data_IF_084350244674
#
_entry.id   IF_084350244674
#
_cell.length_a   1.000
_cell.length_b   1.000
_cell.length_c   1.000
_cell.angle_alpha   90.00
_cell.angle_beta   90.00
_cell.angle_gamma   90.00
#
_symmetry.space_group_name_H-M   'P 1'
#
loop_
_entity.id
_entity.type
_entity.pdbx_description
1 polymer ?
#
# COMPACT_ATOMS: atom_id res chain seq x y z
N UNK A 1 4.73 -11.95 22.08
CA UNK A 1 5.50 -12.43 21.25
C UNK A 1 6.55 -11.32 20.61
N UNK A 2 6.58 -10.26 20.10
CA UNK A 2 7.56 -9.18 19.88
C UNK A 2 8.24 -8.45 21.06
N UNK A 3 7.18 -8.37 21.65
CA UNK A 3 7.61 -7.60 23.49
C UNK A 3 8.81 -8.34 24.01
N UNK A 4 8.63 -9.74 23.96
CA UNK A 4 9.16 -10.74 24.73
C UNK A 4 10.92 -10.60 24.26
N UNK A 5 10.94 -11.04 22.62
CA UNK A 5 11.65 -10.50 21.97
C UNK A 5 12.71 -9.49 22.21
N UNK A 6 11.80 -8.63 21.98
CA UNK A 6 12.78 -7.04 21.96
C UNK A 6 13.44 -7.21 23.35
N UNK A 7 12.81 -7.56 24.82
CA UNK A 7 12.74 -7.30 25.79
C UNK A 7 14.40 -8.39 25.63
N UNK A 8 14.71 -9.33 25.50
CA UNK A 8 15.47 -9.98 25.22
C UNK A 8 16.98 -9.68 24.81
N UNK A 9 16.49 -9.02 23.61
CA UNK A 9 17.52 -8.30 23.28
C UNK A 9 18.06 -6.84 23.79
N UNK A 10 17.48 -6.69 25.04
CA UNK A 10 17.82 -5.54 25.60
C UNK A 10 17.26 -4.33 25.18
N UNK A 11 16.01 -3.86 23.85
CA UNK A 11 15.58 -3.24 23.29
C UNK A 11 14.71 -3.10 24.98
N UNK A 12 14.54 -1.33 25.13
CA UNK A 12 13.86 -1.22 26.30
C UNK A 12 12.99 0.20 26.25
N UNK A 13 13.32 1.26 24.76
CA UNK A 13 13.31 2.62 24.59
C UNK A 13 11.89 3.04 23.52
N UNK A 14 11.54 3.79 23.58
CA UNK A 14 11.14 4.64 22.41
C UNK A 14 11.83 4.58 21.13
N UNK A 15 11.85 4.76 20.12
CA UNK A 15 12.45 4.70 18.69
C UNK A 15 12.96 3.30 18.02
N UNK A 16 13.83 3.64 17.52
CA UNK A 16 14.62 2.62 16.57
C UNK A 16 14.90 1.57 17.07
N UNK A 17 14.58 0.53 16.66
CA UNK A 17 14.86 -1.19 16.55
C UNK A 17 16.47 -1.35 15.86
N UNK A 18 17.42 -1.26 16.68
CA UNK A 18 18.75 -0.89 15.69
C UNK A 18 19.05 -1.92 14.89
N UNK A 19 20.11 -1.71 13.93
CA UNK A 19 20.95 -3.17 13.49
C UNK A 19 21.35 -4.23 14.27
N UNK A 20 21.97 -3.59 15.11
CA UNK A 20 22.36 -4.94 16.06
C UNK A 20 21.43 -5.47 16.86
N UNK A 21 20.40 -4.89 17.32
CA UNK A 21 19.19 -5.37 17.91
C UNK A 21 18.06 -6.27 16.79
N UNK A 22 18.23 -6.19 15.13
CA UNK A 22 17.85 -7.49 14.30
C UNK A 22 18.75 -8.26 14.57
N UNK A 23 20.13 -7.60 14.26
CA UNK A 23 21.41 -9.00 14.53
C UNK A 23 21.14 -9.85 15.54
N UNK A 24 21.06 -9.29 16.91
CA UNK A 24 20.62 -9.82 18.33
C UNK A 24 19.42 -11.34 18.41
N UNK A 25 18.26 -10.12 17.58
CA UNK A 25 17.22 -10.90 17.17
C UNK A 25 17.50 -12.11 16.37
N UNK A 26 18.11 -12.24 15.45
CA UNK A 26 18.26 -12.97 14.51
C UNK A 26 19.13 -14.36 15.17
N UNK A 27 19.89 -13.78 16.22
CA UNK A 27 21.03 -14.84 16.76
C UNK A 27 19.97 -15.63 17.95
N UNK A 28 18.68 -15.05 18.41
CA UNK A 28 18.02 -15.39 19.19
C UNK A 28 16.71 -16.03 19.28
N UNK A 29 16.42 -15.83 17.35
CA UNK A 29 15.77 -17.59 17.02
C UNK A 29 16.97 -18.15 16.34
N UNK A 30 17.81 -18.14 16.63
CA UNK A 30 19.15 -19.42 16.30
C UNK A 30 19.62 -18.98 15.19
N UNK A 31 19.49 -17.99 14.48
CA UNK A 31 20.14 -17.49 12.99
C UNK A 31 20.90 -16.60 13.21
N UNK A 32 21.70 -16.80 12.11
CA UNK A 32 22.86 -15.91 11.63
C UNK A 32 22.41 -14.92 10.34
N UNK A 33 22.82 -13.73 10.23
CA UNK A 33 22.24 -12.61 9.36
C UNK A 33 23.77 -12.56 8.72
N UNK A 34 23.69 -12.81 7.47
CA UNK A 34 24.82 -12.94 6.43
C UNK A 34 24.26 -12.02 5.39
N UNK A 35 25.11 -10.63 5.18
CA UNK A 35 24.34 -9.85 3.77
C UNK A 35 25.51 -10.28 2.64
N UNK A 36 25.04 -10.34 1.15
CA UNK A 36 25.47 -10.96 0.03
C UNK A 36 25.12 -9.83 -0.77
N UNK A 37 26.12 -10.00 -1.92
CA UNK A 37 25.86 -9.08 -3.21
C UNK A 37 25.39 -9.70 -4.59
N UNK A 38 25.33 -11.35 -3.96
CA UNK A 38 24.81 -12.26 -5.50
C UNK A 38 23.50 -12.55 -4.67
N UNK A 39 22.66 -12.05 -4.27
CA UNK A 39 21.23 -12.48 -3.77
C UNK A 39 20.29 -12.73 -5.18
N UNK A 40 20.06 -13.92 -5.31
CA UNK A 40 19.02 -13.59 -6.95
C UNK A 40 17.90 -12.15 -7.03
N UNK A 41 17.88 -11.71 -8.23
CA UNK A 41 16.73 -10.39 -7.76
C UNK A 41 15.82 -10.76 -7.55
N UNK A 42 14.86 -12.02 -7.86
CA UNK A 42 13.51 -12.54 -7.40
C UNK A 42 13.63 -12.59 -6.23
N UNK A 43 14.43 -12.84 -5.24
CA UNK A 43 14.35 -12.95 -3.90
C UNK A 43 14.77 -11.34 -3.18
N UNK A 44 13.87 -11.37 -1.92
CA UNK A 44 14.31 -10.83 -1.23
C UNK A 44 15.24 -10.83 0.35
N UNK A 45 15.19 -12.30 0.63
CA UNK A 45 16.00 -12.79 1.24
C UNK A 45 15.68 -14.47 1.13
N UNK A 46 16.96 -15.18 1.74
CA UNK A 46 16.82 -16.33 1.35
C UNK A 46 16.97 -17.19 2.37
N UNK A 47 16.18 -18.01 3.61
CA UNK A 47 16.44 -18.53 4.50
C UNK A 47 17.56 -19.80 4.50
N UNK A 48 18.33 -19.88 4.77
CA UNK A 48 19.13 -21.43 5.09
C UNK A 48 19.04 -22.46 6.21
N UNK A 49 17.62 -22.94 6.20
CA UNK A 49 17.01 -23.44 7.93
C UNK A 49 18.23 -24.36 7.99
N UNK A 50 18.73 -24.98 7.63
CA UNK A 50 19.57 -26.43 7.39
C UNK A 50 21.33 -25.66 8.40
N UNK A 51 21.96 -24.45 7.72
CA UNK A 51 22.54 -24.28 8.36
C UNK A 51 22.66 -22.89 9.33
N UNK A 52 20.97 -22.57 9.72
CA UNK A 52 20.86 -21.51 10.57
C UNK A 52 21.62 -20.27 9.64
N UNK A 53 20.96 -19.50 8.60
CA UNK A 53 22.17 -18.32 8.15
C UNK A 53 20.77 -18.10 7.26
N UNK A 54 20.32 -16.18 7.24
CA UNK A 54 19.18 -15.70 6.72
C UNK A 54 20.44 -15.05 5.78
N UNK A 55 19.88 -15.03 4.70
CA UNK A 55 20.92 -14.08 3.74
C UNK A 55 19.84 -12.75 3.29
N UNK A 56 20.33 -11.94 3.25
CA UNK A 56 20.32 -10.60 2.95
C UNK A 56 20.89 -9.69 2.39
N UNK A 57 20.13 -8.56 1.18
CA UNK A 57 20.86 -8.48 0.25
C UNK A 57 21.89 -6.84 0.53
N UNK A 58 23.28 -7.00 0.14
CA UNK A 58 24.16 -5.96 0.84
C UNK A 58 23.63 -4.77 -0.20
N UNK A 59 23.02 -3.78 0.16
CA UNK A 59 22.54 -2.50 -0.68
C UNK A 59 23.24 -1.11 0.05
N UNK A 60 23.15 -0.56 -0.52
CA UNK A 60 23.07 1.10 -0.25
C UNK A 60 22.21 1.65 0.64
N UNK A 61 22.40 2.54 1.26
CA UNK A 61 22.06 3.47 2.38
C UNK A 61 19.96 3.31 2.11
N UNK A 62 19.64 4.02 1.13
CA UNK A 62 18.45 3.65 0.18
C UNK A 62 17.47 2.71 0.81
N UNK A 63 18.12 1.75 0.54
CA UNK A 63 17.43 0.22 0.78
C UNK A 63 17.44 0.02 1.65
N UNK A 64 18.40 0.49 3.85
CA UNK A 64 18.17 -0.02 4.63
C UNK A 64 16.91 -0.28 5.42
N UNK A 65 16.27 0.67 5.09
CA UNK A 65 14.52 0.52 5.42
C UNK A 65 13.71 -1.01 4.89
N UNK A 66 13.86 -0.93 3.85
CA UNK A 66 13.32 -2.03 2.90
C UNK A 66 14.03 -3.58 4.02
N UNK A 67 15.10 -3.73 3.76
CA UNK A 67 16.01 -5.16 3.92
C UNK A 67 15.41 -5.22 5.86
N UNK A 68 15.65 -4.13 6.71
CA UNK A 68 15.27 -4.27 7.84
C UNK A 68 13.42 -4.90 7.98
N UNK A 69 12.58 -4.55 7.18
CA UNK A 69 11.01 -4.98 6.75
C UNK A 69 11.20 -6.65 6.73
N UNK A 70 12.58 -6.86 6.08
CA UNK A 70 12.54 -8.36 5.07
C UNK A 70 13.12 -9.01 5.99
N UNK A 71 14.24 -8.12 6.81
CA UNK A 71 14.95 -9.68 7.85
C UNK A 71 13.10 -10.10 9.10
N UNK A 72 13.04 -8.53 9.23
CA UNK A 72 11.97 -8.97 10.64
C UNK A 72 10.63 -9.55 9.68
N UNK A 73 10.36 -9.67 8.72
CA UNK A 73 9.05 -10.47 8.21
C UNK A 73 9.59 -11.83 7.92
N UNK A 74 11.04 -11.97 7.87
CA UNK A 74 11.79 -13.58 7.90
C UNK A 74 11.86 -14.14 9.22
N UNK A 75 12.11 -13.32 10.00
CA UNK A 75 12.23 -13.72 11.63
C UNK A 75 10.73 -14.16 12.17
N UNK A 76 9.39 -13.27 11.86
CA UNK A 76 8.00 -13.68 11.78
C UNK A 76 7.49 -14.83 11.57
N UNK A 77 8.23 -15.33 10.09
CA UNK A 77 7.79 -16.53 9.99
C UNK A 77 8.20 -17.58 11.35
N UNK A 78 9.31 -17.44 11.25
CA UNK A 78 10.01 -18.48 12.42
C UNK A 78 9.19 -18.22 13.64
N UNK A 79 8.90 -16.92 14.05
CA UNK A 79 8.56 -16.91 15.69
C UNK A 79 7.36 -17.49 15.18
N UNK A 80 6.55 -17.26 14.35
CA UNK A 80 4.65 -17.46 14.55
C UNK A 80 5.05 -19.44 13.74
N UNK A 81 6.05 -20.14 13.70
CA UNK A 81 5.89 -21.57 13.53
C UNK A 81 5.45 -21.65 11.83
N UNK A 82 5.82 -21.00 10.72
CA UNK A 82 5.18 -20.99 9.82
C UNK A 82 5.89 -21.97 8.77
N UNK A 83 5.21 -23.01 8.10
CA UNK A 83 5.87 -23.91 7.05
C UNK A 83 5.60 -23.66 5.66
N UNK A 84 5.80 -24.67 5.19
CA UNK A 84 5.89 -24.44 3.69
C UNK A 84 4.03 -24.28 3.57
N UNK A 85 3.85 -23.34 2.63
CA UNK A 85 2.20 -22.91 2.46
C UNK A 85 1.58 -24.05 1.33
N UNK A 86 0.60 -24.57 1.67
CA UNK A 86 -0.33 -25.80 1.34
C UNK A 86 -0.74 -25.32 0.20
N UNK A 87 -1.57 -23.91 0.07
CA UNK A 87 -1.83 -23.71 -1.02
C UNK A 87 -1.67 -21.96 -0.69
N UNK A 88 -2.57 -21.24 -2.09
CA UNK A 88 -1.97 -19.69 -2.08
C UNK A 88 -2.66 -19.04 -0.88
N UNK A 89 -4.06 -19.42 -0.46
CA UNK A 89 -4.81 -18.32 0.70
C UNK A 89 -3.69 -18.61 1.78
N UNK A 90 -3.19 -19.67 2.30
CA UNK A 90 -1.98 -20.24 3.61
C UNK A 90 -0.91 -19.05 3.20
N UNK A 91 -0.56 -18.97 1.64
CA UNK A 91 0.83 -18.27 1.11
C UNK A 91 0.46 -16.99 1.82
N UNK A 92 -0.42 -16.58 1.59
CA UNK A 92 -1.19 -15.17 1.71
C UNK A 92 -1.48 -14.47 3.36
N UNK A 93 -2.12 -15.72 4.24
CA UNK A 93 -2.28 -15.49 5.28
C UNK A 93 -0.66 -15.48 5.98
N UNK A 94 0.11 -16.38 5.75
CA UNK A 94 1.28 -16.49 6.29
C UNK A 94 2.15 -15.16 6.50
N UNK A 95 2.08 -14.46 5.05
CA UNK A 95 2.74 -12.99 4.78
C UNK A 95 2.12 -11.73 5.73
N UNK A 96 0.29 -12.00 5.82
CA UNK A 96 -0.24 -10.82 6.61
C UNK A 96 0.03 -10.98 7.62
N UNK A 97 0.62 -12.13 8.70
CA UNK A 97 0.82 -12.39 9.75
C UNK A 97 2.51 -11.90 9.90
N UNK A 98 3.37 -12.70 8.94
CA UNK A 98 5.02 -11.69 9.15
C UNK A 98 4.98 -10.72 8.92
N UNK A 99 4.07 -9.88 7.96
CA UNK A 99 4.23 -8.36 7.70
C UNK A 99 3.63 -7.33 9.25
N UNK A 100 2.08 -8.22 9.64
CA UNK A 100 1.85 -7.24 11.03
C UNK A 100 3.24 -7.48 12.27
N UNK A 101 3.80 -8.87 12.60
CA UNK A 101 5.15 -9.53 13.20
C UNK A 101 5.94 -7.96 13.06
N UNK A 102 6.37 -8.15 11.46
CA UNK A 102 7.24 -7.30 11.14
C UNK A 102 6.93 -5.58 12.09
N UNK A 103 6.14 -5.42 11.14
CA UNK A 103 5.17 -4.13 12.03
C UNK A 103 5.96 -4.04 13.33
N UNK A 104 4.90 -4.60 13.87
CA UNK A 104 5.36 -4.81 15.40
C UNK A 104 6.47 -4.61 16.40
N UNK A 105 7.06 -5.34 15.76
CA UNK A 105 8.60 -5.23 16.09
C UNK A 105 9.11 -4.47 16.04
N UNK A 106 9.04 -3.56 14.76
CA UNK A 106 9.70 -2.47 14.26
C UNK A 106 9.48 -1.53 15.08
N UNK A 107 8.17 -1.28 15.03
CA UNK A 107 7.42 -0.07 15.44
C UNK A 107 6.75 -0.36 16.69
N UNK A 108 7.41 -1.16 17.95
CA UNK A 108 6.30 -1.13 18.81
C UNK A 108 4.94 -0.31 19.53
N UNK A 109 4.29 -1.15 19.92
CA UNK A 109 3.30 -0.77 20.06
C UNK A 109 2.79 0.54 21.47
N UNK A 110 3.47 0.70 22.02
CA UNK A 110 3.53 1.48 23.30
C UNK A 110 4.49 2.50 22.98
N UNK A 111 5.34 2.02 22.17
CA UNK A 111 6.81 3.28 21.99
C UNK A 111 5.49 4.53 20.40
N UNK A 112 4.62 3.75 19.29
CA UNK A 112 4.01 4.23 18.51
C UNK A 112 2.86 4.71 19.20
N UNK A 113 2.17 4.31 20.08
CA UNK A 113 0.97 5.21 20.95
C UNK A 113 1.56 6.85 21.13
N UNK A 114 2.88 6.51 22.21
CA UNK A 114 3.17 7.94 22.89
C UNK A 114 3.45 8.53 21.97
N UNK A 115 3.92 8.19 20.63
CA UNK A 115 4.24 9.22 19.34
C UNK A 115 2.61 9.87 19.28
N UNK A 116 2.09 9.15 19.09
CA UNK A 116 0.58 9.22 18.26
C UNK A 116 -0.07 9.98 19.63
N UNK A 117 0.11 9.88 20.81
CA UNK A 117 -0.71 10.84 21.92
C UNK A 117 -0.07 12.41 21.18
N UNK A 118 1.14 12.24 21.67
CA UNK A 118 1.64 13.58 21.23
C UNK A 118 1.43 14.38 19.99
N UNK A 119 1.60 13.52 19.34
CA UNK A 119 0.94 14.52 17.92
C UNK A 119 -0.31 14.70 17.87
N UNK A 120 -1.50 13.92 18.66
CA UNK A 120 -2.87 14.32 18.31
C UNK A 120 -2.92 15.16 19.16
N UNK A 121 -2.40 15.60 20.17
CA UNK A 121 -2.56 16.89 20.80
C UNK A 121 -2.13 18.31 20.57
N UNK A 122 -1.48 17.98 19.91
CA UNK A 122 -1.21 19.06 18.81
C UNK A 122 -1.78 19.10 17.41
N UNK A 123 -2.38 18.44 17.00
CA UNK A 123 -3.55 18.16 15.81
C UNK A 123 -2.22 17.85 14.40
N UNK A 124 -1.16 16.87 15.01
CA UNK A 124 -0.41 16.75 14.26
C UNK A 124 0.09 15.46 13.87
N UNK A 125 -0.69 14.65 13.95
CA UNK A 125 -0.45 12.88 13.56
C UNK A 125 -0.32 13.24 11.89
N UNK A 126 0.96 12.12 11.44
CA UNK A 126 1.77 12.06 10.00
C UNK A 126 2.26 10.30 10.21
N UNK A 127 2.36 10.37 9.28
CA UNK A 127 2.63 8.77 8.65
C UNK A 127 4.23 9.15 8.76
N UNK A 128 4.57 10.03 8.44
CA UNK A 128 6.23 10.45 8.31
C UNK A 128 6.68 10.43 9.64
N UNK A 129 6.09 10.92 10.70
CA UNK A 129 6.47 11.11 11.90
C UNK A 129 6.95 9.69 12.33
N UNK A 130 6.18 8.35 12.02
CA UNK A 130 6.49 7.09 12.36
C UNK A 130 7.11 6.25 11.41
N UNK A 131 7.71 6.70 10.58
CA UNK A 131 8.23 6.23 9.33
C UNK A 131 9.82 6.67 9.92
N UNK A 132 10.20 8.08 9.94
CA UNK A 132 11.55 8.59 10.68
C UNK A 132 11.97 8.39 12.05
N UNK A 133 11.03 8.10 12.91
CA UNK A 133 11.21 7.73 14.05
C UNK A 133 11.45 6.34 14.47
N UNK A 134 11.01 5.95 13.65
CA UNK A 134 11.03 4.23 13.71
C UNK A 134 12.19 3.54 12.28
N UNK A 135 11.90 4.49 11.41
CA UNK A 135 13.39 4.06 10.27
C UNK A 135 12.99 3.03 9.74
N UNK A 136 11.33 3.03 9.03
CA UNK A 136 10.45 1.91 8.45
C UNK A 136 10.42 2.68 7.43
N UNK A 137 9.82 1.83 6.28
CA UNK A 137 9.41 2.25 4.66
C UNK A 137 8.03 3.00 4.98
N UNK A 138 7.41 4.09 4.50
CA UNK A 138 5.89 4.65 4.47
C UNK A 138 5.19 3.76 4.91
N UNK A 139 5.12 2.82 3.76
CA UNK A 139 3.59 1.80 3.88
C UNK A 139 4.01 1.18 5.35
N UNK A 140 5.03 0.77 5.73
CA UNK A 140 4.82 -0.26 6.93
C UNK A 140 4.75 0.80 7.99
N UNK A 141 4.93 2.44 8.14
CA UNK A 141 4.42 3.01 8.70
C UNK A 141 2.50 3.68 9.02
N UNK A 142 2.49 3.26 7.65
CA UNK A 142 0.73 3.45 7.01
C UNK A 142 -0.07 2.33 7.91
N UNK A 143 0.62 1.66 7.88
CA UNK A 143 0.15 0.18 8.27
C UNK A 143 0.31 0.06 10.03
N UNK A 144 1.15 0.60 10.68
CA UNK A 144 1.42 0.78 11.51
C UNK A 144 0.06 1.50 12.55
N UNK A 145 -0.16 3.09 11.90
CA UNK A 145 -0.68 3.51 11.98
C UNK A 145 -2.19 3.45 11.88
N UNK A 146 -2.71 2.58 10.88
CA UNK A 146 -4.07 2.14 11.22
C UNK A 146 -4.33 0.85 11.85
N UNK A 147 -3.20 -0.01 12.25
CA UNK A 147 -3.66 -0.78 13.47
C UNK A 147 -3.65 0.02 14.56
N UNK A 148 -3.19 0.89 14.99
CA UNK A 148 -3.00 1.30 16.42
C UNK A 148 -4.02 2.52 16.98
N UNK A 149 -4.15 3.51 15.58
CA UNK A 149 -4.98 4.68 16.22
C UNK A 149 -6.56 4.67 16.10
N UNK A 150 -7.00 3.46 15.55
CA UNK A 150 -8.73 3.45 15.91
C UNK A 150 -8.67 2.71 17.33
N UNK A 151 -7.58 1.62 17.43
CA UNK A 151 -7.53 1.17 18.84
C UNK A 151 -7.72 2.02 19.69
N UNK A 152 -6.58 2.88 20.31
CA UNK A 152 -6.01 3.69 21.27
C UNK A 152 -6.71 5.03 20.81
N UNK A 153 -7.22 5.49 20.35
CA UNK A 153 -7.39 6.87 19.75
C UNK A 153 -9.35 7.02 19.08
N UNK A 154 -9.73 6.07 19.16
CA UNK A 154 -11.50 5.83 18.51
C UNK A 154 -11.03 7.02 17.70
N UNK A 155 -10.37 6.47 16.37
CA UNK A 155 -10.39 7.65 15.22
C UNK A 155 -10.42 6.23 14.19
N UNK A 156 -11.44 6.85 13.16
CA UNK A 156 -11.42 6.01 11.89
C UNK A 156 -11.29 6.14 11.48
N UNK A 157 -10.00 5.14 10.25
CA UNK A 157 -9.32 5.06 9.35
C UNK A 157 -9.12 4.32 7.93
N UNK A 158 -8.39 4.55 7.20
CA UNK A 158 -8.44 3.74 5.83
C UNK A 158 -7.08 3.57 5.48
N UNK A 159 -6.94 2.67 4.72
CA UNK A 159 -5.29 2.35 4.00
C UNK A 159 -5.70 1.38 2.78
N UNK A 160 -4.84 2.10 2.11
CA UNK A 160 -4.74 1.57 0.15
C UNK A 160 -3.38 2.21 -0.17
N UNK A 161 -3.04 0.91 -0.53
CA UNK A 161 -2.12 1.13 -1.74
C UNK A 161 -2.45 0.78 -3.12
N UNK A 162 -2.14 1.33 -4.19
CA UNK A 162 -2.50 1.39 -5.56
C UNK A 162 -1.75 2.05 -6.55
N UNK A 163 -1.74 1.30 -7.64
CA UNK A 163 -0.72 1.69 -8.78
C UNK A 163 -1.55 2.95 -9.67
N UNK A 164 -0.76 3.95 -10.46
CA UNK A 164 -1.09 5.21 -10.81
C UNK A 164 -2.47 5.34 -12.07
N UNK A 165 -2.97 3.75 -12.16
CA UNK A 165 -4.38 3.74 -12.41
C UNK A 165 -5.38 3.77 -11.40
N UNK A 166 -4.74 3.46 -10.42
CA UNK A 166 -5.56 3.39 -9.25
C UNK A 166 -6.15 1.76 -8.91
N UNK A 167 -5.12 0.69 -9.65
CA UNK A 167 -5.75 -0.39 -9.16
C UNK A 167 -5.46 -0.55 -7.62
N UNK A 168 -6.03 -1.07 -6.56
CA UNK A 168 -5.81 -1.44 -5.18
C UNK A 168 -5.11 -2.97 -5.41
N UNK A 169 -3.84 -2.31 -4.88
CA UNK A 169 -2.99 -3.55 -4.40
C UNK A 169 -3.56 -4.33 -2.89
N UNK A 170 -3.61 -3.48 -2.03
CA UNK A 170 -4.10 -3.88 -0.53
C UNK A 170 -5.13 -2.27 -0.11
N UNK A 171 -5.65 -2.67 0.36
CA UNK A 171 -6.57 -1.78 1.11
C UNK A 171 -7.15 -2.62 2.07
N UNK A 172 -7.56 -0.88 3.50
CA UNK A 172 -8.27 -1.79 5.08
C UNK A 172 -9.56 -0.41 5.08
N UNK A 173 -10.60 -0.93 5.10
CA UNK A 173 -12.02 0.41 5.44
C UNK A 173 -12.12 -0.77 6.91
N UNK A 174 -11.09 -0.14 8.11
CA UNK A 174 -11.45 0.08 9.10
C UNK A 174 -12.88 1.08 9.48
N UNK A 175 -13.45 0.48 10.58
CA UNK A 175 -14.56 1.66 11.26
C UNK A 175 -15.64 2.25 10.24
N UNK A 176 -16.03 1.54 9.40
CA UNK A 176 -16.85 2.13 7.99
C UNK A 176 -16.46 3.44 7.23
N UNK A 177 -15.01 3.31 6.80
CA UNK A 177 -14.17 4.57 6.04
C UNK A 177 -14.27 3.80 5.30
N UNK A 178 -15.28 3.98 4.20
CA UNK A 178 -15.24 3.74 2.29
C UNK A 178 -14.60 3.75 1.51
N UNK A 179 -14.20 3.46 1.09
CA UNK A 179 -12.88 3.69 -0.38
C UNK A 179 -13.76 3.97 -1.42
N UNK A 180 -13.66 5.18 -2.13
CA UNK A 180 -15.09 5.49 -3.32
C UNK A 180 -14.74 4.24 -4.34
N UNK A 181 -15.57 3.45 -5.02
CA UNK A 181 -15.15 1.78 -5.60
C UNK A 181 -16.98 1.29 -6.02
N UNK A 182 -16.63 -0.09 -6.35
CA UNK A 182 -17.67 -0.45 -6.96
C UNK A 182 -19.03 -0.97 -5.71
N UNK A 183 -19.73 -0.61 -5.66
CA UNK A 183 -20.75 -1.14 -5.08
C UNK A 183 -21.12 -2.22 -4.64
N UNK A 184 -20.05 -3.61 -5.47
CA UNK A 184 -20.52 -4.91 -5.62
C UNK A 184 -19.14 -5.69 -5.38
N UNK A 185 -17.97 -5.24 -4.86
CA UNK A 185 -16.94 -6.20 -5.41
C UNK A 185 -16.09 -6.32 -3.90
N UNK A 186 -14.96 -7.09 -4.16
CA UNK A 186 -13.82 -6.83 -3.24
C UNK A 186 -12.76 -5.72 -3.45
N UNK A 187 -12.38 -5.19 -2.44
CA UNK A 187 -11.37 -3.54 -2.04
C UNK A 187 -10.48 -3.82 -3.07
N UNK A 188 -9.90 -5.05 -2.84
CA UNK A 188 -8.84 -5.42 -3.85
C UNK A 188 -8.87 -5.89 -5.28
N UNK A 189 -7.98 -5.57 -5.87
CA UNK A 189 -8.12 -5.33 -7.43
C UNK A 189 -9.15 -4.61 -8.03
N UNK A 190 -10.07 -3.73 -7.37
CA UNK A 190 -10.52 -2.67 -7.84
C UNK A 190 -9.87 -1.48 -8.06
N UNK A 191 -10.78 -0.68 -9.29
CA UNK A 191 -10.08 0.74 -8.78
C UNK A 191 -10.87 1.67 -8.43
N UNK A 192 -9.96 2.64 -7.98
CA UNK A 192 -10.63 3.39 -6.85
C UNK A 192 -10.35 4.69 -7.75
N UNK A 193 -11.72 5.22 -7.25
CA UNK A 193 -12.16 6.85 -7.80
C UNK A 193 -10.95 7.59 -8.87
N UNK A 194 -11.36 8.30 -9.55
CA UNK A 194 -10.35 9.04 -10.44
C UNK A 194 -9.46 10.44 -9.26
N UNK A 195 -11.15 10.87 -8.76
CA UNK A 195 -10.67 11.68 -8.09
C UNK A 195 -10.38 11.91 -6.77
N UNK A 196 -9.81 10.17 -6.02
CA UNK A 196 -9.49 10.39 -4.95
C UNK A 196 -7.96 10.58 -4.63
N UNK A 197 -7.60 11.10 -3.82
CA UNK A 197 -6.34 11.11 -3.20
C UNK A 197 -4.69 10.46 -3.97
N UNK A 198 -4.99 9.42 -3.91
CA UNK A 198 -4.35 8.08 -4.26
C UNK A 198 -4.12 8.35 -6.07
N UNK A 199 -4.78 8.68 -6.54
CA UNK A 199 -4.70 9.13 -8.13
C UNK A 199 -4.55 10.27 -8.98
N UNK A 200 -5.54 11.36 -7.73
CA UNK A 200 -4.89 12.56 -7.93
C UNK A 200 -3.66 13.43 -7.38
N UNK A 201 -3.00 12.56 -6.74
CA UNK A 201 -1.16 12.87 -6.57
C UNK A 201 -0.40 12.35 -7.29
N UNK A 202 -0.63 11.39 -8.54
CA UNK A 202 -0.50 11.36 -9.53
C UNK A 202 -0.09 12.80 -10.63
N UNK A 203 -1.37 13.10 -10.54
CA UNK A 203 -1.69 14.37 -11.49
C UNK A 203 -1.04 15.75 -10.76
N UNK A 204 -0.58 15.70 -9.68
CA UNK A 204 0.05 17.02 -8.58
C UNK A 204 1.68 17.22 -9.30
N UNK A 205 1.77 18.30 -9.66
CA UNK A 205 3.12 19.21 -10.36
C UNK A 205 4.13 18.57 -9.55
N UNK A 206 3.93 18.06 -8.84
CA UNK A 206 5.40 17.91 -7.52
C UNK A 206 5.12 16.12 -6.86
N UNK A 207 5.08 15.17 -7.32
CA UNK A 207 4.57 14.09 -7.33
C UNK A 207 5.73 13.36 -6.20
N UNK A 208 6.59 13.99 -5.73
CA UNK A 208 7.77 13.57 -4.48
C UNK A 208 7.01 14.22 -2.97
N UNK A 209 6.04 15.08 -3.27
CA UNK A 209 5.60 15.99 -1.99
C UNK A 209 4.22 14.83 -1.36
N UNK A 210 4.08 15.29 -0.47
CA UNK A 210 2.55 14.45 0.03
C UNK A 210 1.46 15.10 -0.24
N UNK A 211 0.67 14.37 -1.05
CA UNK A 211 -0.62 14.77 -1.25
C UNK A 211 -1.65 14.85 -0.66
N UNK A 212 -2.47 15.80 0.13
CA UNK A 212 -3.41 16.01 0.67
C UNK A 212 -4.85 16.63 0.14
N UNK A 213 -5.70 16.06 0.51
CA UNK A 213 -6.88 16.18 -0.05
C UNK A 213 -8.02 15.76 0.34
N UNK A 214 -9.42 16.59 0.77
CA UNK A 214 -10.50 16.24 0.83
C UNK A 214 -11.43 15.96 -0.11
N UNK A 215 -11.64 14.68 -0.48
CA UNK A 215 -12.80 14.20 -1.22
C UNK A 215 -14.22 13.60 -0.75
N UNK A 216 -15.04 14.25 -1.06
CA UNK A 216 -16.53 14.24 -1.27
C UNK A 216 -17.33 13.25 -1.84
N UNK A 217 -17.81 12.12 -0.91
CA UNK A 217 -18.66 11.31 -1.72
C UNK A 217 -19.84 11.06 -1.42
N UNK A 218 -20.99 9.67 -1.67
CA UNK A 218 -21.59 9.69 -1.20
C UNK A 218 -21.81 9.19 -0.25
N UNK A 219 -20.74 8.60 0.84
CA UNK A 219 -20.72 8.14 1.83
C UNK A 219 -20.20 9.18 2.97
N UNK A 220 -19.92 10.61 2.23
CA UNK A 220 -19.24 11.03 3.45
C UNK A 220 -18.25 12.07 3.05
N UNK A 221 -17.75 12.81 3.57
CA UNK A 221 -16.44 13.46 2.75
C UNK A 221 -15.14 13.44 3.62
N UNK A 222 -14.25 12.59 3.25
CA UNK A 222 -12.78 12.03 3.64
C UNK A 222 -11.63 12.76 3.69
N UNK A 223 -10.56 12.78 4.70
CA UNK A 223 -9.37 13.62 4.15
C UNK A 223 -8.68 12.75 3.95
N UNK A 224 -7.40 12.73 3.13
CA UNK A 224 -6.23 11.63 2.64
C UNK A 224 -5.09 11.88 2.67
N UNK A 225 -4.19 11.50 2.78
CA UNK A 225 -2.86 12.12 2.72
C UNK A 225 -2.16 10.53 1.88
N UNK A 226 -1.59 10.97 0.41
CA UNK A 226 -0.98 10.31 -0.40
C UNK A 226 0.60 10.33 -0.38
N UNK A 227 1.55 9.46 -0.57
CA UNK A 227 2.53 9.12 -0.43
C UNK A 227 3.01 8.30 -1.86
N UNK A 228 3.69 9.02 -2.64
CA UNK A 228 4.17 7.85 -3.92
C UNK A 228 5.33 7.32 -3.59
N UNK A 229 5.20 5.85 -3.35
CA UNK A 229 6.85 4.82 -3.39
C UNK A 229 7.42 5.02 -4.31
N UNK A 230 8.39 5.07 -4.75
CA UNK A 230 8.88 4.82 -6.04
C UNK A 230 10.00 3.41 -5.61
N UNK A 231 9.61 2.19 -6.35
CA UNK A 231 10.44 0.83 -6.62
C UNK A 231 10.29 0.57 -7.93
N UNK A 232 11.84 0.46 -7.74
CA UNK A 232 12.17 -0.27 -8.87
C UNK A 232 11.57 0.39 -10.28
N UNK A 233 11.65 1.69 -9.92
CA UNK A 233 11.53 2.56 -11.44
C UNK A 233 9.82 3.21 -11.73
N UNK A 234 8.93 2.19 -10.62
CA UNK A 234 7.57 2.01 -10.89
C UNK A 234 7.18 2.90 -9.50
N UNK A 235 6.08 3.82 -9.36
CA UNK A 235 5.61 4.64 -7.96
C UNK A 235 4.05 4.12 -7.71
N UNK A 236 4.20 3.71 -7.26
CA UNK A 236 2.38 3.25 -5.98
C UNK A 236 2.26 4.53 -4.95
N UNK A 237 0.64 4.35 -5.19
CA UNK A 237 0.33 5.33 -4.46
C UNK A 237 0.18 4.75 -3.09
N UNK A 238 0.80 5.22 -1.65
CA UNK A 238 0.11 4.68 -0.53
C UNK A 238 -0.56 5.99 0.00
N UNK A 239 -1.81 5.58 0.67
CA UNK A 239 -2.90 6.48 0.91
C UNK A 239 -3.25 6.35 2.22
N UNK A 240 -3.22 7.19 3.06
CA UNK A 240 -4.12 7.09 4.49
C UNK A 240 -5.22 8.06 4.57
N UNK A 241 -6.25 7.86 5.46
CA UNK A 241 -7.63 9.04 5.12
C UNK A 241 -8.19 8.52 6.04
N UNK A 242 -9.36 9.54 6.78
CA UNK A 242 -9.96 9.16 8.18
C UNK A 242 -11.36 10.14 7.25
N UNK A 243 -12.43 10.61 8.05
CA UNK A 243 -13.36 11.23 7.90
C UNK A 243 -13.22 12.81 8.03
N UNK A 244 -14.01 13.78 7.89
CA UNK A 244 -13.79 15.23 7.67
C UNK A 244 -13.50 15.80 9.37
N UNK A 245 -14.56 14.90 10.00
CA UNK A 245 -14.37 15.32 11.46
C UNK A 245 -13.41 14.98 12.08
N UNK A 246 -13.08 13.58 11.90
CA UNK A 246 -11.62 13.74 12.61
C UNK A 246 -10.15 13.81 11.70
N UNK A 247 -10.32 14.59 10.82
CA UNK A 247 -9.00 15.25 10.21
C UNK A 247 -8.28 16.24 10.94
N UNK A 248 -9.64 17.04 11.78
CA UNK A 248 -8.92 17.52 12.48
C UNK A 248 -6.92 17.57 13.49
N UNK A 249 -7.26 15.72 13.50
CA UNK A 249 -5.92 15.57 14.07
C UNK A 249 -4.62 15.20 13.74
N UNK A 250 -4.76 15.11 12.28
CA UNK A 250 -3.88 14.98 11.21
C UNK A 250 -3.37 16.44 10.77
N UNK A 251 -1.74 16.66 10.19
CA UNK A 251 -0.91 17.38 9.68
C UNK A 251 -1.29 17.54 8.21
N UNK A 252 -1.41 18.64 7.71
CA UNK A 252 -2.40 18.35 5.98
C UNK A 252 -3.91 18.89 6.52
N UNK A 253 -4.42 18.78 7.16
CA UNK A 253 -6.00 18.93 7.73
C UNK A 253 -6.49 20.52 6.95
N UNK A 254 -5.55 21.45 6.95
CA UNK A 254 -6.04 22.83 6.78
C UNK A 254 -5.67 22.66 5.30
N UNK A 255 -5.64 21.48 4.29
CA UNK A 255 -5.15 21.45 2.66
C UNK A 255 -6.75 22.25 2.09
N UNK A 256 -6.83 23.32 1.04
CA UNK A 256 -7.35 23.49 0.18
C UNK A 256 -8.07 22.56 -1.13
N UNK A 257 -7.01 21.45 -1.23
CA UNK A 257 -7.36 20.99 -2.07
C UNK A 257 -9.03 19.47 -1.89
N UNK A 258 -9.90 19.92 -2.80
CA UNK A 258 -10.81 19.07 -2.71
C UNK A 258 -11.38 18.75 -4.09
N UNK A 259 -11.97 17.51 -3.94
CA UNK A 259 -12.38 16.76 -4.80
C UNK A 259 -14.02 16.33 -4.64
N UNK A 260 -14.36 15.92 -5.97
CA UNK A 260 -15.99 15.46 -5.87
C UNK A 260 -15.78 13.92 -6.62
N UNK A 261 -15.77 13.10 -5.44
CA UNK A 261 -16.42 11.58 -6.27
C UNK A 261 -17.38 11.53 -6.91
N UNK A 262 -17.81 10.35 -8.12
CA UNK A 262 -19.10 10.58 -8.56
C UNK A 262 -19.39 9.15 -8.68
N UNK A 263 -18.58 8.07 -8.24
CA UNK A 263 -18.67 6.83 -7.66
C UNK A 263 -19.77 6.59 -6.89
N UNK A 264 -20.68 5.69 -7.22
CA UNK A 264 -20.38 4.59 -8.47
C UNK A 264 -21.17 4.97 -9.73
N UNK A 265 -21.06 6.25 -9.86
CA UNK A 265 -21.65 6.34 -10.92
C UNK A 265 -20.75 6.06 -12.27
N UNK A 266 -21.21 4.91 -13.54
CA UNK A 266 -20.37 4.05 -14.26
C UNK A 266 -20.01 5.00 -15.40
N UNK A 267 -20.59 6.24 -15.91
CA UNK A 267 -20.64 6.73 -16.46
C UNK A 267 -19.24 7.96 -16.33
N UNK A 268 -18.80 8.14 -14.74
CA UNK A 268 -17.33 8.97 -14.81
C UNK A 268 -16.28 8.85 -15.09
N UNK A 269 -16.00 7.26 -14.87
CA UNK A 269 -14.12 7.06 -15.07
C UNK A 269 -14.52 5.29 -15.55
N UNK A 270 -15.70 4.38 -15.15
CA UNK A 270 -15.35 3.15 -15.70
C UNK A 270 -16.08 2.77 -17.16
N UNK A 271 -16.90 3.23 -17.78
CA UNK A 271 -17.28 3.01 -18.85
C UNK A 271 -16.83 4.40 -19.52
N UNK A 272 -15.95 4.09 -20.49
CA UNK A 272 -16.12 4.47 -21.85
C UNK A 272 -17.12 5.66 -22.18
N UNK A 273 -17.17 6.72 -22.43
CA UNK A 273 -18.38 7.31 -22.99
C UNK A 273 -19.59 6.39 -24.27
N UNK A 274 -20.43 6.30 -24.18
CA UNK A 274 -20.87 5.24 -25.38
C UNK A 274 -20.45 5.64 -27.29
N UNK A 275 -20.23 7.23 -27.36
CA UNK A 275 -19.51 7.22 -28.54
C UNK A 275 -18.24 6.80 -28.89
N UNK A 276 -17.28 6.75 -27.76
CA UNK A 276 -15.84 5.86 -28.08
C UNK A 276 -15.87 4.22 -27.79
N UNK A 277 -16.63 4.10 -27.24
CA UNK A 277 -17.24 2.53 -27.24
C UNK A 277 -17.67 1.72 -28.50
N UNK A 278 -18.39 2.71 -29.32
CA UNK A 278 -18.98 2.90 -30.64
C UNK A 278 -17.87 2.65 -31.87
N UNK A 279 -17.06 3.49 -31.52
CA UNK A 279 -15.56 3.56 -32.67
C UNK A 279 -14.72 2.52 -31.95
N UNK A 280 -14.48 2.11 -30.92
CA UNK A 280 -13.10 1.33 -30.51
C UNK A 280 -13.47 0.01 -30.06
N UNK A 281 -14.47 -0.13 -29.53
CA UNK A 281 -14.62 -1.85 -29.28
C UNK A 281 -14.43 -2.70 -30.09
N UNK A 282 -13.98 -3.63 -29.62
CA UNK A 282 -13.70 -4.55 -30.68
C UNK A 282 -12.16 -4.51 -31.71
N UNK A 283 -11.67 -3.01 -31.62
CA UNK A 283 -10.76 -2.62 -32.55
C UNK A 283 -9.73 -2.50 -31.32
N UNK A 284 -9.49 -1.77 -30.82
CA UNK A 284 -8.78 -1.28 -29.76
C UNK A 284 -8.42 -2.70 -28.71
N UNK A 285 -6.88 -3.02 -28.94
CA UNK A 285 -6.53 -4.17 -28.33
C UNK A 285 -5.02 -3.70 -27.14
N UNK A 286 -5.58 -3.11 -26.26
CA UNK A 286 -4.06 -2.25 -25.42
C UNK A 286 -3.22 -4.14 -24.39
N UNK A 287 -2.16 -4.16 -24.30
CA UNK A 287 -1.78 -4.71 -23.69
C UNK A 287 -1.28 -3.80 -22.32
N UNK A 288 -1.81 -4.60 -21.28
CA UNK A 288 -1.57 -4.25 -19.80
C UNK A 288 -0.11 -4.36 -19.59
N UNK A 289 0.36 -3.31 -19.00
CA UNK A 289 2.06 -3.00 -18.76
C UNK A 289 2.59 -4.09 -17.52
N UNK A 290 1.32 -4.12 -16.60
CA UNK A 290 2.32 -5.25 -15.87
C UNK A 290 1.30 -6.59 -16.16
N UNK A 291 1.49 -7.72 -15.78
CA UNK A 291 1.52 -8.94 -15.79
C UNK A 291 0.52 -8.67 -14.87
N UNK A 292 -0.87 -8.80 -14.51
CA UNK A 292 -1.73 -9.28 -13.50
C UNK A 292 -1.44 -10.45 -13.47
N UNK A 293 -0.09 -11.35 -12.71
CA UNK A 293 -0.06 -12.64 -12.26
C UNK A 293 -0.36 -12.77 -10.89
N UNK A 294 -1.08 -11.81 -10.43
CA UNK A 294 -1.75 -11.53 -8.82
C UNK A 294 -3.16 -11.77 -9.18
N UNK A 295 -3.54 -11.32 -10.06
CA UNK A 295 -5.11 -11.50 -10.44
C UNK A 295 -5.31 -12.83 -11.52
N UNK A 296 -4.50 -13.64 -11.72
CA UNK A 296 -4.37 -14.95 -12.14
C UNK A 296 -5.09 -15.99 -11.48
N UNK A 297 -4.30 -15.70 -10.08
CA UNK A 297 -4.42 -16.32 -8.92
C UNK A 297 -5.78 -15.97 -7.99
N UNK A 298 -6.73 -15.24 -8.33
CA UNK A 298 -8.00 -14.88 -7.73
C UNK A 298 -8.67 -16.22 -8.00
N UNK A 299 -9.27 -16.34 -7.37
CA UNK A 299 -10.95 -16.71 -7.73
C UNK A 299 -11.86 -15.66 -8.89
N UNK A 300 -12.35 -16.63 -9.94
CA UNK A 300 -13.09 -16.07 -10.90
C UNK A 300 -13.73 -15.13 -10.98
N UNK A 301 -15.02 -15.37 -9.22
CA UNK A 301 -16.22 -14.63 -8.79
C UNK A 301 -15.59 -13.41 -8.20
N UNK A 302 -14.31 -13.35 -8.04
CA UNK A 302 -13.66 -12.10 -6.89
C UNK A 302 -13.39 -10.78 -8.09
N UNK A 303 -13.56 -10.97 -9.21
CA UNK A 303 -13.36 -9.85 -10.14
C UNK A 303 -13.74 -9.63 -11.18
N UNK A 304 -14.31 -8.38 -11.15
CA UNK A 304 -15.27 -8.16 -12.44
C UNK A 304 -14.10 -7.91 -13.29
N UNK A 305 -13.95 -8.76 -14.10
CA UNK A 305 -13.24 -8.66 -15.72
C UNK A 305 -13.66 -7.30 -16.18
N UNK A 306 -12.74 -6.79 -16.75
CA UNK A 306 -13.11 -6.13 -17.84
C UNK A 306 -12.57 -6.64 -19.00
N UNK A 307 -12.80 -6.83 -20.45
CA UNK A 307 -11.96 -7.49 -21.43
C UNK A 307 -10.17 -7.55 -21.26
N UNK A 308 -9.73 -6.86 -21.05
CA UNK A 308 -8.46 -6.20 -20.22
C UNK A 308 -8.28 -6.25 -19.41
N UNK A 309 -8.03 -6.78 -18.15
CA UNK A 309 -7.62 -6.26 -16.65
C UNK A 309 -6.42 -5.37 -16.53
N UNK A 310 -6.35 -4.61 -15.68
CA UNK A 310 -5.67 -4.06 -15.65
C UNK A 310 -5.31 -2.39 -16.44
N UNK A 311 -6.49 -2.70 -17.75
CA UNK A 311 -6.38 -1.18 -18.20
C UNK A 311 -7.76 -0.21 -18.05
N UNK A 312 -7.47 0.63 -18.33
CA UNK A 312 -8.65 2.12 -18.21
C UNK A 312 -9.08 2.03 -19.64
N UNK A 313 -10.10 1.62 -20.36
CA UNK A 313 -10.58 1.77 -21.62
C UNK A 313 -10.86 3.15 -21.70
N UNK A 314 -11.22 3.49 -21.11
CA UNK A 314 -12.01 5.19 -21.18
C UNK A 314 -10.22 6.17 -21.60
N UNK A 315 -9.50 6.07 -20.80
CA UNK A 315 -8.00 6.16 -20.87
C UNK A 315 -7.40 5.75 -22.70
N UNK A 316 -7.35 4.52 -22.85
CA UNK A 316 -7.54 4.09 -24.09
C UNK A 316 -7.89 4.54 -25.09
N UNK A 317 -9.43 4.84 -25.48
CA UNK A 317 -10.25 5.62 -26.12
C UNK A 317 -9.82 6.88 -26.33
N UNK A 318 -9.54 7.40 -25.45
CA UNK A 318 -9.26 9.05 -24.92
C UNK A 318 -7.78 9.22 -25.82
N UNK A 319 -7.07 8.12 -25.85
CA UNK A 319 -5.32 8.21 -26.40
C UNK A 319 -5.50 8.23 -28.04
N UNK A 320 -6.39 7.03 -28.62
CA UNK A 320 -6.76 6.43 -29.92
C UNK A 320 -7.74 7.89 -30.65
N UNK A 321 -8.82 8.61 -29.77
CA UNK A 321 -9.30 9.64 -30.18
C UNK A 321 -7.82 10.98 -30.71
N UNK A 322 -6.82 10.91 -29.89
CA UNK A 322 -6.03 12.17 -29.95
C UNK A 322 -5.10 11.71 -30.94
N UNK A 323 -4.81 10.19 -31.66
CA UNK A 323 -4.01 9.58 -32.52
C UNK A 323 -4.50 9.14 -33.70
N UNK A 324 -5.14 10.16 -34.29
CA UNK A 324 -6.16 9.13 -35.32
C UNK A 324 -4.77 8.45 -36.45
N UNK A 325 -4.99 7.79 -36.88
CA UNK A 325 -4.53 6.78 -37.72
C UNK A 325 -4.38 7.78 -39.29
N UNK A 326 -3.54 7.37 -40.59
CA UNK A 326 -3.48 8.11 -41.79
C UNK A 326 -5.10 7.84 -42.28
N UNK A 327 -5.88 6.92 -41.83
CA UNK A 327 -7.16 6.64 -42.35
C UNK A 327 -7.90 7.53 -41.44
N UNK A 328 -7.83 8.18 -40.88
CA UNK A 328 -8.96 8.82 -39.43
C UNK A 328 -9.48 7.56 -39.08
N UNK A 329 -9.99 8.61 -37.54
CA UNK A 329 -10.80 7.36 -37.17
C UNK A 329 -12.36 6.52 -37.95
N UNK A 330 -12.16 5.21 -37.25
CA UNK A 330 -13.37 4.66 -38.47
C UNK A 330 -14.68 5.59 -37.74
N UNK A 331 -15.06 5.61 -39.20
CA UNK A 331 -16.49 6.05 -39.08
C UNK A 331 -17.82 5.36 -38.19
N UNK A 332 -18.60 6.00 -37.59
CA UNK A 332 -19.78 5.36 -37.06
C UNK A 332 -20.85 4.93 -38.16
N UNK A 333 -21.20 3.97 -38.47
CA UNK A 333 -22.22 3.33 -38.90
C UNK A 333 -23.35 3.49 -38.58
#
# INVERSE_FOLDING_TARGET
LTGAALAAVGYHGPGTVSERNLTDLAAWFGFTLARVQDLPASARSISDTRNRIIYVPQRNNASNRTARSVIAQTLGHFALGHHDPVDFEDYVGQRVEANYFAGALLAPEKAVVSVLGDAKDRGDISVEDLNEVFYISYEMAAHRLTNLITRHFDIPIHFQRSDPEGLLWKAYENDGVLLPGDADGTIEGQRVCRWWSARQAFESEDSYSLHYQYTSTAAGTYWCVTHIEVEGGRGDAVTVGTTEEHARWFRGSGTTRRATSRCPDPTCCRQPPPAAVRRWEGVAWPSARDHSHFVSGLPTDTVAFSAFPGVDMTDVYSFLDRHPGPSGPPHPD
#
